data_IF_611515446471
#
_entry.id   IF_611515446471
#
_cell.length_a   1.000
_cell.length_b   1.000
_cell.length_c   1.000
_cell.angle_alpha   90.00
_cell.angle_beta   90.00
_cell.angle_gamma   90.00
#
_symmetry.space_group_name_H-M   'P 1'
#
loop_
_entity.id
_entity.type
_entity.pdbx_description
1 polymer ?
#
# COMPACT_ATOMS: atom_id res chain seq x y z
N UNK A 1 1.92 8.88 -1.13
CA UNK A 1 3.32 9.48 -1.49
C UNK A 1 3.82 8.72 -2.71
N UNK A 2 3.95 9.40 -3.48
CA UNK A 2 4.06 8.73 -5.01
C UNK A 2 5.65 9.19 -5.61
N UNK A 3 5.96 8.10 -5.73
CA UNK A 3 7.64 7.58 -6.02
C UNK A 3 7.71 7.05 -7.74
N UNK A 4 6.54 7.08 -8.19
CA UNK A 4 6.25 6.07 -9.55
C UNK A 4 7.70 6.93 -10.35
N UNK A 5 8.12 5.82 -11.40
CA UNK A 5 8.90 6.51 -12.49
C UNK A 5 10.15 6.56 -12.22
N UNK A 6 10.64 6.26 -11.05
CA UNK A 6 11.69 7.37 -10.27
C UNK A 6 13.26 5.63 -10.54
N UNK A 7 14.32 5.61 -10.36
CA UNK A 7 15.38 4.83 -10.06
C UNK A 7 15.43 4.69 -9.07
N UNK A 8 14.67 3.85 -8.19
CA UNK A 8 14.44 3.36 -6.53
C UNK A 8 15.19 1.63 -6.70
N UNK A 9 16.19 1.49 -6.38
CA UNK A 9 16.75 -0.03 -5.74
C UNK A 9 16.76 -0.73 -4.37
N UNK A 10 16.56 0.11 -4.01
CA UNK A 10 16.16 0.05 -2.77
C UNK A 10 16.02 1.28 -1.23
N UNK A 11 16.65 1.31 -0.39
CA UNK A 11 16.42 2.19 0.49
C UNK A 11 15.12 2.24 1.02
N UNK A 12 14.07 1.82 1.19
CA UNK A 12 13.16 1.73 1.68
C UNK A 12 12.84 2.12 3.54
N UNK A 13 13.79 1.31 4.43
CA UNK A 13 14.26 1.48 5.84
C UNK A 13 14.54 3.15 5.93
N UNK A 14 14.71 3.66 5.32
CA UNK A 14 14.96 4.96 5.40
C UNK A 14 13.37 5.49 5.17
N UNK A 15 12.92 5.47 4.09
CA UNK A 15 11.18 5.77 4.15
C UNK A 15 10.35 5.10 5.21
N UNK A 16 10.36 4.33 5.87
CA UNK A 16 9.74 3.60 6.53
C UNK A 16 10.48 3.73 8.33
N UNK A 17 11.41 4.36 8.42
CA UNK A 17 11.64 5.04 9.43
C UNK A 17 11.55 6.52 9.66
N UNK A 18 11.33 7.37 8.20
CA UNK A 18 10.69 8.72 8.46
C UNK A 18 9.53 9.00 8.27
N UNK A 19 9.02 7.90 7.39
CA UNK A 19 7.02 8.12 7.38
C UNK A 19 6.33 7.00 8.11
N UNK A 20 6.43 6.62 9.21
CA UNK A 20 5.93 5.59 9.97
C UNK A 20 4.02 5.84 9.49
N UNK A 21 3.71 7.24 9.36
CA UNK A 21 2.28 6.59 9.45
C UNK A 21 1.39 6.65 8.09
N UNK A 22 2.93 6.26 7.01
CA UNK A 22 2.67 6.74 5.59
C UNK A 22 1.50 5.23 5.46
N UNK A 23 0.22 5.37 4.62
CA UNK A 23 -0.73 4.47 4.35
C UNK A 23 -1.06 4.42 3.09
N UNK A 24 -0.60 5.47 2.20
CA UNK A 24 -0.27 4.74 0.32
C UNK A 24 1.04 4.99 0.19
N UNK A 25 1.65 3.90 -0.11
CA UNK A 25 2.91 3.81 -1.02
C UNK A 25 2.88 3.56 -2.52
N UNK A 26 2.87 4.68 -3.82
CA UNK A 26 3.64 3.95 -5.24
C UNK A 26 4.69 3.89 -5.41
N UNK A 27 5.26 2.72 -5.71
CA UNK A 27 6.70 2.58 -6.62
C UNK A 27 6.81 2.33 -8.15
N UNK A 28 5.37 2.21 -8.18
CA UNK A 28 5.38 1.58 -10.03
C UNK A 28 6.76 2.39 -10.58
N UNK A 29 6.84 1.36 -12.05
CA UNK A 29 7.72 1.81 -12.68
C UNK A 29 9.01 2.19 -12.28
N UNK A 30 9.50 1.54 -10.98
CA UNK A 30 11.03 1.33 -10.23
C UNK A 30 11.14 -0.06 -10.61
N UNK A 31 12.77 -0.07 -10.30
CA UNK A 31 13.60 -1.27 -10.64
C UNK A 31 13.75 -2.13 -9.48
N UNK A 32 12.60 -2.69 -8.65
CA UNK A 32 12.68 -3.44 -7.34
C UNK A 32 12.85 -5.25 -8.60
N UNK A 33 13.07 -5.72 -7.95
CA UNK A 33 13.42 -7.19 -8.87
C UNK A 33 13.11 -8.27 -7.81
N UNK A 34 13.10 -7.78 -6.46
CA UNK A 34 13.36 -8.80 -5.05
C UNK A 34 12.01 -8.65 -4.14
N UNK A 35 10.93 -9.55 -3.77
CA UNK A 35 10.81 -9.27 -2.92
C UNK A 35 11.44 -8.97 -1.29
N UNK A 36 12.57 -9.69 -1.29
CA UNK A 36 13.55 -9.03 -0.10
C UNK A 36 13.94 -7.65 -0.42
N UNK A 37 13.64 -6.55 -1.53
CA UNK A 37 13.70 -5.62 -1.17
C UNK A 37 12.73 -4.60 -0.31
N UNK A 38 11.32 -5.32 -0.74
CA UNK A 38 10.07 -4.71 0.57
C UNK A 38 10.04 -5.17 1.84
N UNK A 39 11.17 -5.92 2.87
CA UNK A 39 11.19 -6.35 3.95
C UNK A 39 11.39 -4.94 4.70
N UNK A 40 11.61 -4.06 3.96
CA UNK A 40 11.49 -2.55 5.30
C UNK A 40 10.59 -1.59 5.41
N UNK A 41 9.61 -2.14 4.57
CA UNK A 41 7.96 -1.68 4.37
C UNK A 41 7.43 -2.23 5.81
N UNK A 42 7.69 -3.57 5.84
CA UNK A 42 7.38 -4.28 7.69
C UNK A 42 6.96 -3.42 8.57
N UNK A 43 7.97 -2.47 8.55
CA UNK A 43 7.80 -1.56 9.81
C UNK A 43 6.65 -0.30 9.65
N UNK A 44 6.08 -0.26 8.52
CA UNK A 44 5.23 0.75 7.65
C UNK A 44 3.70 0.05 8.52
N UNK A 45 3.26 0.30 9.52
CA UNK A 45 2.23 -0.62 10.28
C UNK A 45 1.07 0.00 9.80
N UNK A 46 1.05 1.55 9.05
CA UNK A 46 -0.14 2.00 8.96
C UNK A 46 -0.08 1.60 7.07
N UNK A 47 0.50 1.24 6.64
CA UNK A 47 0.37 1.03 5.21
C UNK A 47 -0.47 -0.08 4.56
N UNK A 48 -1.25 0.41 3.61
CA UNK A 48 -2.44 -0.17 3.62
C UNK A 48 -2.81 -0.50 1.61
N UNK A 49 -2.23 0.80 1.16
CA UNK A 49 -2.19 0.27 -0.52
C UNK A 49 -0.65 0.43 -0.76
N UNK A 50 -0.07 -0.29 -1.99
CA UNK A 50 1.54 -0.06 -2.30
C UNK A 50 0.88 -0.72 -3.88
N UNK A 51 1.86 0.14 -4.35
CA UNK A 51 1.67 0.01 -5.78
C UNK A 51 3.10 -0.29 -6.55
N UNK A 52 3.34 -1.15 -7.37
CA UNK A 52 4.99 -1.37 -7.61
C UNK A 52 4.83 -2.00 -9.32
N UNK A 53 3.26 -1.96 -10.02
CA UNK A 53 2.95 -2.18 -10.91
C UNK A 53 4.24 -1.49 -12.02
N UNK A 54 5.49 -2.30 -12.86
CA UNK A 54 6.13 -1.77 -13.73
C UNK A 54 7.54 -2.29 -12.90
N UNK A 55 6.88 -2.69 -11.81
CA UNK A 55 8.90 -3.07 -11.54
C UNK A 55 9.08 -4.57 -11.97
N UNK A 56 10.48 -5.40 -12.18
CA UNK A 56 11.11 -6.49 -12.31
C UNK A 56 9.87 -7.40 -10.96
N UNK A 57 10.00 -7.24 -10.12
CA UNK A 57 9.22 -8.07 -8.93
C UNK A 57 7.51 -8.75 -9.28
N UNK A 58 6.95 -7.77 -9.72
CA UNK A 58 5.68 -8.29 -10.83
C UNK A 58 5.43 -9.68 -11.88
N UNK A 59 7.05 -9.86 -12.31
CA UNK A 59 6.69 -10.69 -12.67
C UNK A 59 7.29 -12.35 -12.41
N UNK A 60 7.28 -12.00 -11.06
CA UNK A 60 7.58 -13.32 -9.98
C UNK A 60 5.92 -13.83 -10.09
N UNK A 61 6.11 -15.23 -10.42
CA UNK A 61 4.84 -15.99 -10.13
C UNK A 61 3.87 -16.50 -8.67
N UNK A 62 4.81 -15.85 -7.43
CA UNK A 62 4.35 -16.02 -6.35
C UNK A 62 4.09 -14.78 -6.11
N UNK A 63 4.09 -13.46 -6.78
CA UNK A 63 4.39 -11.98 -6.35
C UNK A 63 3.36 -11.38 -5.51
N UNK A 64 1.93 -11.47 -5.68
CA UNK A 64 0.85 -11.50 -4.95
C UNK A 64 1.09 -12.33 -3.54
N UNK A 65 1.10 -13.27 -3.22
CA UNK A 65 1.22 -14.11 -2.06
C UNK A 65 2.20 -13.52 -1.33
N UNK A 66 3.17 -13.63 -2.49
CA UNK A 66 4.29 -13.36 -1.40
C UNK A 66 4.29 -11.79 -0.95
N UNK A 67 4.31 -10.91 -1.56
CA UNK A 67 4.32 -9.32 -1.01
C UNK A 67 2.83 -9.36 0.14
N UNK A 68 1.88 -10.22 0.03
CA UNK A 68 0.64 -10.21 1.16
C UNK A 68 1.21 -10.98 2.38
N UNK A 69 2.22 -12.01 1.96
CA UNK A 69 2.49 -12.94 3.38
C UNK A 69 3.87 -11.77 3.61
N UNK A 70 4.78 -10.88 3.45
CA UNK A 70 5.41 -10.16 3.62
C UNK A 70 5.00 -9.00 4.27
N UNK A 71 3.98 -8.59 4.08
CA UNK A 71 3.21 -7.39 4.21
C UNK A 71 1.89 -7.75 4.54
N UNK A 72 1.53 -8.42 5.76
CA UNK A 72 0.07 -8.89 6.14
C UNK A 72 -1.03 -7.46 6.54
N UNK A 73 -0.22 -6.21 6.95
CA UNK A 73 -1.24 -5.00 7.27
C UNK A 73 -1.71 -4.58 6.00
N UNK A 74 -0.86 -4.76 4.66
CA UNK A 74 -1.27 -4.39 3.16
C UNK A 74 -3.08 -4.73 3.17
N UNK A 75 -3.52 -3.85 2.79
CA UNK A 75 -5.07 -4.36 2.25
C UNK A 75 -5.30 -4.47 0.72
N UNK A 76 -4.32 -3.35 -0.06
CA UNK A 76 -4.07 -3.39 -1.30
C UNK A 76 -3.17 -3.11 -1.85
N UNK A 77 -2.39 -4.21 -3.23
CA UNK A 77 -1.63 -3.92 -3.86
C UNK A 77 -1.67 -4.35 -5.23
N UNK A 78 -1.32 -3.20 -6.18
CA UNK A 78 -1.24 -2.64 -7.38
C UNK A 78 -2.77 -2.39 -7.76
N UNK A 79 -3.39 -1.88 -6.52
CA UNK A 79 -4.78 -1.59 -6.93
C UNK A 79 -6.15 -2.61 -6.47
N UNK A 80 -5.78 -3.76 -6.16
CA UNK A 80 -6.23 -5.22 -6.04
C UNK A 80 -6.23 -5.67 -4.60
N UNK A 81 -6.98 -5.96 -3.40
CA UNK A 81 -6.92 -7.23 -2.66
C UNK A 81 -6.59 -8.28 -2.54
N UNK A 82 -6.68 -9.05 -1.64
CA UNK A 82 -6.32 -10.32 -1.86
C UNK A 82 -6.61 -10.94 -2.23
N UNK A 83 -8.71 -10.84 -2.40
CA UNK A 83 -9.50 -11.30 -3.28
C UNK A 83 -9.79 -10.74 -4.36
N UNK A 84 -8.67 -10.84 -5.51
CA UNK A 84 -8.55 -10.16 -6.45
C UNK A 84 -9.79 -8.68 -6.70
N UNK A 85 -10.31 -8.74 -5.59
CA UNK A 85 -11.12 -6.91 -6.04
C UNK A 85 -10.77 -6.01 -6.39
N UNK A 86 -10.71 -5.06 -6.90
CA UNK A 86 -10.19 -3.30 -7.01
C UNK A 86 -10.91 -2.88 -5.91
N UNK A 87 -9.77 -2.37 -5.51
CA UNK A 87 -10.04 -1.04 -4.38
C UNK A 87 -10.72 -0.02 -5.12
N UNK A 88 -11.60 0.23 -4.06
CA UNK A 88 -12.90 1.64 -4.35
C UNK A 88 -12.02 2.62 -5.09
N UNK A 89 -12.15 3.61 -6.12
CA UNK A 89 -11.95 4.64 -6.20
C UNK A 89 -11.59 5.33 -5.28
N UNK A 90 -10.89 5.65 -5.06
CA UNK A 90 -10.31 6.74 -4.02
C UNK A 90 -10.94 7.96 -3.72
N UNK A 91 -11.94 8.41 -4.90
CA UNK A 91 -12.63 9.46 -5.02
C UNK A 91 -13.96 9.46 -3.47
N UNK A 92 -14.53 8.41 -3.36
CA UNK A 92 -14.97 8.51 -2.03
C UNK A 92 -14.07 9.02 -1.33
N UNK A 93 -14.29 10.44 -1.23
CA UNK A 93 -14.00 11.56 0.36
C UNK A 93 -15.24 10.77 0.91
N UNK A 94 -14.71 9.91 2.13
CA UNK A 94 -15.12 9.71 3.23
C UNK A 94 -16.11 11.06 3.93
N UNK A 95 -17.03 11.77 3.24
CA UNK A 95 -17.12 13.33 3.70
C UNK A 95 -18.11 12.87 5.13
N UNK A 96 -16.99 13.34 6.24
CA UNK A 96 -17.42 13.38 7.52
C UNK A 96 -18.75 14.11 7.55
N UNK A 97 -20.10 13.34 7.94
CA UNK A 97 -21.18 13.84 8.12
C UNK A 97 -21.42 13.40 9.33
N UNK A 98 -21.14 13.03 10.56
CA UNK A 98 -21.49 13.43 11.79
C UNK A 98 -22.86 13.00 12.23
N UNK A 99 -23.48 11.76 11.98
CA UNK A 99 -24.39 11.28 12.88
C UNK A 99 -24.77 11.53 13.91
N UNK A 100 -24.74 12.97 14.16
CA UNK A 100 -25.56 13.02 15.48
C UNK A 100 -26.46 11.93 16.31
N UNK A 101 -26.10 11.52 17.19
CA UNK A 101 -26.86 10.48 18.15
C UNK A 101 -27.51 11.37 18.92
N UNK A 102 -28.48 12.18 18.76
CA UNK A 102 -29.53 12.86 19.80
C UNK A 102 -31.08 11.76 19.86
N UNK A 103 -30.73 10.61 20.94
CA UNK A 103 -31.97 10.16 20.93
C UNK A 103 -32.60 11.60 22.55
N UNK A 104 -33.83 11.21 22.52
CA UNK A 104 -34.71 10.88 22.99
C UNK A 104 -35.30 12.82 23.23
N UNK A 105 -36.76 12.15 23.47
CA UNK A 105 -37.96 12.57 24.40
C UNK A 105 -38.98 14.03 23.90
N UNK A 106 -39.89 14.02 23.61
CA UNK A 106 -40.97 15.13 23.66
C UNK A 106 -41.88 14.52 22.81
#
# INVERSE_FOLDING_TARGET
LELSDNRIFGGLDRLAEELPSLTHLNLSGNKLKDISTLEPLKKLDCLKSLDLFGCEVTNLNDYRESVFKLLPQLSYLDGYDREDQEAPDSDVEVDGVDKEEEDEGG
#
